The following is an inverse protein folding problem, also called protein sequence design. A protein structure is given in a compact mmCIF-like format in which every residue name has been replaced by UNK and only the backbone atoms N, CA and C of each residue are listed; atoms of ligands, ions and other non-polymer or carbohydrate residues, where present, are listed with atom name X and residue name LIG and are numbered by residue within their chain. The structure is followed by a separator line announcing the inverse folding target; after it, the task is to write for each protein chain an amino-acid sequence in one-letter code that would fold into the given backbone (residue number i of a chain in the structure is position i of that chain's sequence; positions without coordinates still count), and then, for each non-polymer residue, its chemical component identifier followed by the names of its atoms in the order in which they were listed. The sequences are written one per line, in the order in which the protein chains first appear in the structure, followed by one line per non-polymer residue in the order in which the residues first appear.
data_IF_067785046811
#
_entry.id   IF_067785046811
#
_cell.length_a   1.000
_cell.length_b   1.000
_cell.length_c   1.000
_cell.angle_alpha   90.00
_cell.angle_beta   90.00
_cell.angle_gamma   90.00
#
_symmetry.space_group_name_H-M   'P 1'
#
loop_
_entity.id
_entity.type
_entity.pdbx_description
1 polymer ?
#
# COMPACT_ATOMS: atom_id res chain seq x y z
N UNK A 1 -18.52 -6.62 -13.38
CA UNK A 1 -19.35 -7.70 -12.19
C UNK A 1 -18.65 -9.11 -11.60
N UNK A 2 -18.03 -9.73 -12.67
CA UNK A 2 -17.56 -11.31 -12.52
C UNK A 2 -15.97 -10.82 -11.53
N UNK A 3 -15.39 -9.78 -12.30
CA UNK A 3 -14.14 -9.63 -11.38
C UNK A 3 -13.88 -9.45 -9.62
N UNK A 4 -15.14 -8.95 -9.26
CA UNK A 4 -15.27 -8.04 -7.88
C UNK A 4 -15.86 -9.38 -6.87
N UNK A 5 -16.26 -10.25 -7.43
CA UNK A 5 -16.61 -11.63 -6.68
C UNK A 5 -15.27 -12.48 -6.36
N UNK A 6 -14.44 -12.33 -7.78
CA UNK A 6 -13.09 -13.33 -7.49
C UNK A 6 -11.82 -12.66 -5.97
N UNK A 7 -11.88 -11.60 -6.52
CA UNK A 7 -11.00 -10.99 -5.06
C UNK A 7 -11.60 -10.82 -4.00
N UNK A 8 -13.26 -11.06 -4.18
CA UNK A 8 -13.31 -11.25 -2.65
C UNK A 8 -13.34 -12.74 -2.23
N UNK A 9 -13.77 -13.15 -3.57
CA UNK A 9 -12.95 -15.06 -3.21
C UNK A 9 -11.28 -15.21 -2.42
N UNK A 10 -11.00 -14.52 -3.45
CA UNK A 10 -9.22 -14.75 -3.10
C UNK A 10 -9.24 -14.06 -1.49
N UNK A 11 -9.54 -13.24 -1.19
CA UNK A 11 -9.74 -12.88 0.29
C UNK A 11 -9.84 -13.85 1.35
N UNK A 12 -11.13 -14.10 0.69
CA UNK A 12 -11.98 -15.57 1.59
C UNK A 12 -11.09 -16.44 2.40
N UNK A 13 -10.51 -16.95 0.58
CA UNK A 13 -9.17 -18.37 1.05
C UNK A 13 -8.18 -17.90 1.89
N UNK A 14 -7.84 -16.78 1.77
CA UNK A 14 -6.64 -16.14 2.11
C UNK A 14 -6.60 -16.61 3.83
N UNK A 15 -7.96 -15.83 4.20
CA UNK A 15 -8.25 -15.44 5.78
C UNK A 15 -8.93 -16.87 6.49
N UNK A 16 -9.18 -17.59 5.37
CA UNK A 16 -9.71 -19.03 5.96
C UNK A 16 -8.29 -20.07 5.96
N UNK A 17 -7.16 -19.72 5.23
CA UNK A 17 -6.26 -20.32 5.17
C UNK A 17 -5.11 -19.68 6.44
N UNK A 18 -5.49 -18.47 6.80
CA UNK A 18 -4.63 -18.15 7.61
C UNK A 18 -5.45 -18.74 9.52
N UNK A 19 -6.71 -18.50 9.31
CA UNK A 19 -7.53 -19.35 10.57
C UNK A 19 -7.11 -20.85 10.98
N UNK A 20 -6.66 -21.76 9.50
CA UNK A 20 -6.64 -22.80 9.77
C UNK A 20 -5.24 -23.07 10.51
N UNK A 21 -4.28 -21.95 9.17
CA UNK A 21 -2.81 -22.18 10.24
C UNK A 21 -2.60 -21.50 11.46
N UNK A 22 -3.38 -20.69 12.09
CA UNK A 22 -3.63 -20.20 13.18
C UNK A 22 -4.28 -21.01 14.69
N UNK A 23 -5.59 -22.18 13.88
CA UNK A 23 -6.09 -23.60 14.46
C UNK A 23 -5.02 -24.37 14.38
N UNK A 24 -4.30 -24.80 13.58
CA UNK A 24 -3.20 -25.82 13.98
C UNK A 24 -1.84 -25.16 14.38
N UNK A 25 -1.51 -24.39 14.92
CA UNK A 25 -0.58 -23.90 15.37
C UNK A 25 -1.23 -23.75 17.33
N UNK A 26 -2.36 -23.51 17.26
CA UNK A 26 -3.40 -24.00 18.52
C UNK A 26 -2.62 -24.88 19.36
N UNK A 27 -3.42 -26.02 18.09
CA UNK A 27 -3.62 -27.35 18.53
C UNK A 27 -2.42 -28.31 19.18
N UNK A 28 -1.25 -27.24 18.20
CA UNK A 28 -0.42 -28.53 18.37
C UNK A 28 0.69 -27.66 19.74
N UNK A 29 -0.07 -26.29 20.23
CA UNK A 29 0.14 -25.45 21.80
C UNK A 29 0.15 -26.22 22.68
N UNK A 30 -0.99 -27.36 22.75
CA UNK A 30 -1.52 -28.10 23.97
C UNK A 30 -0.25 -29.03 24.38
N UNK A 31 1.07 -29.01 23.49
CA UNK A 31 2.14 -29.40 24.29
C UNK A 31 2.77 -28.58 25.15
N UNK A 32 2.69 -27.66 24.57
CA UNK A 32 3.36 -26.50 25.87
C UNK A 32 2.55 -26.20 26.87
N UNK A 33 1.69 -26.49 27.40
CA UNK A 33 0.79 -26.51 28.53
C UNK A 33 1.68 -25.65 29.87
N UNK A 34 2.67 -25.87 29.70
CA UNK A 34 3.19 -24.86 30.80
C UNK A 34 3.65 -23.65 30.97
N UNK A 35 3.04 -22.90 29.76
CA UNK A 35 3.43 -21.72 29.89
C UNK A 35 2.22 -20.91 30.31
N UNK A 36 2.01 -21.25 31.38
CA UNK A 36 0.55 -20.20 31.81
C UNK A 36 1.50 -19.33 31.53
N UNK A 37 0.46 -17.94 31.31
CA UNK A 37 0.45 -16.21 30.84
C UNK A 37 1.02 -15.99 31.92
N UNK A 38 2.50 -15.58 31.72
CA UNK A 38 3.04 -15.09 32.92
C UNK A 38 2.72 -13.68 33.23
N UNK A 39 1.95 -12.92 32.98
CA UNK A 39 1.03 -11.84 32.48
C UNK A 39 -0.31 -11.74 32.95
N UNK A 40 -0.64 -12.71 33.53
CA UNK A 40 -2.17 -12.85 34.39
C UNK A 40 -2.32 -12.11 35.91
N UNK A 41 -0.91 -12.13 36.37
CA UNK A 41 -0.86 -11.59 37.79
C UNK A 41 -1.06 -10.05 37.41
N UNK A 42 -1.10 -8.91 38.33
CA UNK A 42 -1.95 -7.77 38.09
C UNK A 42 -0.30 -7.28 38.52
N UNK A 43 0.51 -7.54 37.36
CA UNK A 43 2.15 -6.97 37.91
C UNK A 43 1.76 -6.14 35.89
N UNK A 44 2.66 -4.72 36.45
CA UNK A 44 2.71 -3.78 35.13
C UNK A 44 4.73 -4.79 34.85
N UNK A 45 4.35 -4.80 33.05
CA UNK A 45 5.36 -5.06 32.21
C UNK A 45 5.39 -4.24 31.36
N UNK A 46 6.94 -3.72 30.98
CA UNK A 46 7.24 -2.98 30.38
C UNK A 46 8.36 -3.42 28.87
N UNK A 47 7.69 -3.07 27.98
CA UNK A 47 8.85 -3.92 27.08
C UNK A 47 9.09 -3.10 25.94
N UNK A 48 10.65 -3.15 25.31
CA UNK A 48 11.36 -2.34 24.15
C UNK A 48 10.83 -3.32 22.93
N UNK A 49 10.42 -3.22 21.83
CA UNK A 49 10.30 -4.58 20.93
C UNK A 49 11.17 -3.95 19.24
N UNK A 50 11.05 -5.02 18.69
CA UNK A 50 11.41 -4.78 17.48
C UNK A 50 10.61 -5.39 16.33
N UNK A 51 9.94 -5.25 15.26
CA UNK A 51 9.09 -6.22 15.13
C UNK A 51 9.25 -5.35 13.25
N UNK A 52 9.05 -6.83 12.46
CA UNK A 52 8.95 -6.85 10.93
C UNK A 52 7.71 -7.30 10.86
N UNK A 53 7.00 -7.05 9.40
CA UNK A 53 5.88 -6.82 8.65
C UNK A 53 6.02 -7.81 7.07
N UNK A 54 5.69 -8.64 6.70
CA UNK A 54 5.42 -8.59 5.20
C UNK A 54 4.16 -9.03 4.90
N UNK A 55 3.50 -8.72 3.60
CA UNK A 55 2.47 -9.13 3.13
C UNK A 55 1.67 -8.73 1.77
N UNK A 56 0.59 -8.81 1.80
CA UNK A 56 -0.02 -8.06 0.49
C UNK A 56 -0.48 -6.43 0.97
N UNK A 57 -0.12 -5.62 -0.46
CA UNK A 57 -0.19 -4.31 -0.35
C UNK A 57 -0.86 -3.86 -1.15
N UNK A 58 -1.84 -2.96 -1.51
CA UNK A 58 -2.79 -2.19 -2.44
C UNK A 58 -3.41 -1.10 -2.21
N UNK A 59 -2.91 -0.28 -3.06
CA UNK A 59 -3.83 1.29 -2.94
C UNK A 59 -5.28 0.95 -3.58
N UNK A 60 -6.45 0.65 -2.73
CA UNK A 60 -7.48 0.77 -3.10
C UNK A 60 -7.95 2.42 -3.39
N UNK A 61 -8.34 2.40 -5.00
CA UNK A 61 -8.87 3.71 -5.23
C UNK A 61 -10.17 3.86 -6.05
N UNK A 62 -10.99 4.63 -6.36
CA UNK A 62 -12.71 4.85 -7.17
C UNK A 62 -11.84 5.57 -8.07
N UNK A 63 -10.91 5.65 -8.81
CA UNK A 63 -10.42 6.00 -10.01
C UNK A 63 -11.39 5.49 -11.17
N UNK A 64 -12.04 6.31 -11.83
CA UNK A 64 -12.36 5.38 -12.94
C UNK A 64 -11.56 5.20 -13.98
N UNK A 65 -12.56 4.00 -15.15
CA UNK A 65 -11.07 3.21 -16.06
C UNK A 65 -9.59 2.91 -15.17
N UNK A 66 -9.75 2.65 -13.95
CA UNK A 66 -8.29 2.19 -13.96
C UNK A 66 -8.63 0.69 -12.86
N UNK A 67 -7.40 -0.30 -13.26
CA UNK A 67 -8.20 -1.29 -12.40
C UNK A 67 -6.76 -1.80 -11.65
N UNK A 68 -6.91 -1.35 -9.80
CA UNK A 68 -5.65 -1.47 -8.90
C UNK A 68 -5.17 -2.71 -8.51
N UNK A 69 -4.01 -3.36 -8.80
CA UNK A 69 -3.67 -4.47 -8.11
C UNK A 69 -2.88 -4.06 -7.26
N UNK A 70 -3.05 -5.33 -6.17
CA UNK A 70 -1.67 -5.31 -5.22
C UNK A 70 -0.24 -5.77 -5.21
N UNK A 71 0.68 -5.71 -4.53
CA UNK A 71 2.19 -5.81 -4.75
C UNK A 71 2.32 -6.27 -3.55
N UNK A 72 3.95 -6.57 -2.84
CA UNK A 72 4.19 -6.84 -1.88
C UNK A 72 4.32 -5.80 -1.29
N UNK A 73 4.28 -5.36 0.42
CA UNK A 73 4.66 -4.54 1.23
C UNK A 73 4.81 -5.29 2.16
N UNK A 74 5.80 -4.44 3.30
CA UNK A 74 6.08 -4.49 4.48
C UNK A 74 6.62 -3.46 5.24
N UNK A 75 7.02 -3.85 6.58
CA UNK A 75 7.52 -2.62 7.48
C UNK A 75 8.32 -3.46 8.10
N UNK A 76 10.04 -2.40 8.85
CA UNK A 76 10.20 -2.84 10.03
C UNK A 76 10.30 -1.66 10.86
N UNK A 77 10.24 -2.15 12.09
CA UNK A 77 10.22 -0.57 12.91
C UNK A 77 10.74 -1.05 15.02
N UNK A 78 10.57 -0.20 15.43
CA UNK A 78 10.98 -0.24 17.33
C UNK A 78 9.93 0.31 18.22
N UNK A 79 9.85 0.09 18.83
CA UNK A 79 8.71 0.94 19.79
C UNK A 79 8.90 -0.06 21.22
N UNK A 80 7.95 0.68 21.94
CA UNK A 80 7.41 -0.07 23.37
C UNK A 80 6.12 -0.43 23.60
N UNK A 81 5.63 -1.87 24.08
CA UNK A 81 4.66 -1.91 24.79
C UNK A 81 4.47 -1.95 26.08
N UNK A 82 3.47 -1.71 26.75
CA UNK A 82 3.01 -2.08 28.17
C UNK A 82 1.93 -2.89 27.92
N UNK A 83 2.13 -3.70 29.43
CA UNK A 83 1.17 -4.82 29.52
C UNK A 83 0.73 -4.34 30.72
N UNK A 84 -0.39 -4.50 31.46
CA UNK A 84 -1.23 -4.92 32.80
C UNK A 84 -2.54 -6.09 32.80
N UNK A 85 -2.36 -6.90 33.42
CA UNK A 85 -4.22 -7.48 33.99
C UNK A 85 -4.87 -8.08 32.28
N UNK A 86 -3.59 -8.36 31.64
CA UNK A 86 -4.56 -8.95 29.90
C UNK A 86 -4.35 -7.52 28.98
N UNK A 87 -4.60 -6.42 29.66
CA UNK A 87 -4.39 -5.39 28.76
C UNK A 87 -2.92 -5.20 28.05
N UNK A 88 -2.92 -4.45 26.42
CA UNK A 88 -1.72 -3.88 26.30
C UNK A 88 -2.09 -2.80 25.48
N UNK A 89 -1.14 -1.84 25.77
CA UNK A 89 -0.76 -0.45 24.54
C UNK A 89 0.68 -0.79 24.03
N UNK A 90 0.57 -0.08 22.55
CA UNK A 90 2.02 -0.02 22.23
C UNK A 90 2.14 1.11 21.25
N UNK A 91 3.20 1.99 21.33
CA UNK A 91 3.67 2.89 20.64
C UNK A 91 4.93 2.58 19.97
N UNK A 92 5.24 3.13 18.80
CA UNK A 92 6.44 3.23 17.75
C UNK A 92 6.20 4.02 16.86
N UNK A 93 7.38 3.62 16.25
CA UNK A 93 7.93 4.23 14.69
C UNK A 93 8.74 3.42 13.86
N UNK A 94 8.00 2.98 12.50
CA UNK A 94 8.27 2.11 11.40
C UNK A 94 8.56 2.71 10.13
N UNK A 95 9.48 2.09 9.74
CA UNK A 95 9.56 2.50 7.79
C UNK A 95 8.76 1.14 7.30
N UNK A 96 7.63 1.68 6.45
CA UNK A 96 7.07 0.57 5.60
C UNK A 96 7.43 1.20 4.26
N UNK A 97 7.27 0.01 3.41
CA UNK A 97 7.20 0.24 1.94
C UNK A 97 5.84 -0.67 1.22
N UNK A 98 5.39 0.30 0.41
CA UNK A 98 3.79 -0.16 -0.18
C UNK A 98 4.31 -0.36 -1.69
N UNK A 99 3.79 -1.35 -2.14
CA UNK A 99 3.72 -1.61 -4.06
C UNK A 99 2.35 -2.15 -4.37
N UNK A 100 2.10 -1.25 -5.36
CA UNK A 100 1.11 -1.17 -5.70
C UNK A 100 0.81 -0.88 -7.67
N UNK A 101 -0.01 -1.98 -8.58
CA UNK A 101 -0.05 -1.16 -9.53
C UNK A 101 -1.05 -0.79 -10.41
N UNK A 102 -1.70 0.10 -11.45
CA UNK A 102 -2.57 0.57 -11.48
C UNK A 102 -2.61 0.13 -12.84
N UNK A 103 -3.49 -0.90 -13.98
CA UNK A 103 -3.54 -0.79 -14.94
C UNK A 103 -4.93 0.03 -15.45
N UNK A 104 -4.98 0.85 -16.66
CA UNK A 104 -5.36 2.17 -16.78
C UNK A 104 -6.19 1.56 -18.47
N UNK A 105 -7.73 1.09 -18.47
CA UNK A 105 -8.10 0.76 -19.40
C UNK A 105 -7.37 1.73 -20.89
N UNK A 106 -7.82 1.64 -21.65
CA UNK A 106 -6.75 1.83 -23.27
C UNK A 106 -8.28 2.78 -23.11
N UNK A 107 -7.64 3.84 -23.70
CA UNK A 107 -8.27 5.26 -23.90
C UNK A 107 -7.27 6.03 -25.00
N UNK A 108 -8.49 6.88 -25.63
CA UNK A 108 -8.28 7.36 -27.07
C UNK A 108 -8.46 9.25 -26.80
N UNK A 109 -6.87 10.05 -27.01
CA UNK A 109 -7.37 11.37 -26.44
C UNK A 109 -8.46 11.94 -27.66
N UNK A 110 -8.81 11.11 -28.01
CA UNK A 110 -9.97 11.86 -29.31
C UNK A 110 -11.36 11.57 -28.72
N UNK A 111 -11.21 10.77 -27.84
CA UNK A 111 -12.83 10.62 -26.73
C UNK A 111 -12.36 11.46 -25.65
N UNK A 112 -12.12 11.92 -25.29
CA UNK A 112 -11.66 12.60 -24.23
C UNK A 112 -12.63 14.56 -24.14
N UNK A 113 -13.41 14.71 -23.42
CA UNK A 113 -13.43 16.37 -24.10
C UNK A 113 -12.79 17.00 -23.51
N UNK A 114 -11.56 16.75 -22.47
CA UNK A 114 -11.07 17.74 -21.39
C UNK A 114 -9.45 17.93 -22.48
N UNK A 115 -9.38 17.22 -23.31
CA UNK A 115 -7.86 17.29 -23.83
C UNK A 115 -8.08 17.84 -25.33
N UNK A 116 -7.38 19.19 -25.20
CA UNK A 116 -7.29 20.09 -26.23
C UNK A 116 -6.43 19.19 -27.35
N UNK A 117 -6.34 18.98 -28.28
CA UNK A 117 -5.75 18.31 -29.56
C UNK A 117 -4.31 18.86 -29.63
N UNK A 118 -3.55 18.02 -30.45
CA UNK A 118 -1.87 18.52 -30.40
C UNK A 118 -2.45 19.03 -32.01
N UNK A 119 -2.27 20.10 -32.20
CA UNK A 119 -1.68 20.75 -33.80
C UNK A 119 -0.48 20.56 -34.39
N UNK A 120 -0.16 19.88 -35.38
CA UNK A 120 1.34 19.92 -35.89
C UNK A 120 1.28 19.69 -37.19
N UNK A 121 2.49 19.33 -37.78
CA UNK A 121 2.81 18.92 -39.51
C UNK A 121 2.62 17.86 -39.25
N UNK A 122 2.54 16.66 -40.11
CA UNK A 122 3.10 15.72 -41.15
C UNK A 122 4.60 15.77 -41.52
N UNK A 123 4.86 14.63 -41.90
CA UNK A 123 6.12 14.30 -42.45
C UNK A 123 6.12 14.94 -44.06
N UNK A 124 4.50 15.24 -44.50
CA UNK A 124 4.57 15.68 -45.82
C UNK A 124 4.52 17.28 -45.75
N UNK A 125 4.50 18.04 -44.03
CA UNK A 125 4.55 19.09 -43.95
C UNK A 125 3.07 19.88 -44.04
N UNK A 126 2.07 18.81 -44.03
CA UNK A 126 0.76 19.22 -43.98
C UNK A 126 0.37 19.14 -42.38
N UNK A 127 -0.75 20.50 -42.16
CA UNK A 127 -1.28 20.43 -40.78
C UNK A 127 -2.24 19.43 -40.41
N UNK A 128 -1.78 18.72 -39.31
CA UNK A 128 -2.41 17.44 -39.10
C UNK A 128 -2.90 17.66 -37.39
N UNK A 129 -3.83 17.11 -37.00
CA UNK A 129 -4.34 17.24 -36.19
C UNK A 129 -3.97 15.47 -35.23
N UNK A 130 -3.30 15.20 -34.53
CA UNK A 130 -2.58 14.25 -33.56
C UNK A 130 -3.41 13.77 -32.44
N UNK A 131 -3.55 12.50 -32.81
CA UNK A 131 -4.42 11.55 -31.70
C UNK A 131 -3.60 10.98 -30.84
N UNK A 132 -3.62 10.60 -29.83
CA UNK A 132 -3.07 9.33 -29.05
C UNK A 132 -4.10 7.67 -28.65
N UNK A 133 -3.53 6.86 -29.20
CA UNK A 133 -4.19 6.09 -28.21
C UNK A 133 -3.48 4.94 -27.54
N UNK A 134 -3.86 4.94 -26.11
CA UNK A 134 -2.83 4.68 -25.17
C UNK A 134 -3.21 3.27 -24.38
N UNK A 135 -2.03 2.63 -23.83
CA UNK A 135 -2.46 1.42 -22.84
C UNK A 135 -1.30 1.86 -21.92
N UNK A 136 -1.44 1.83 -21.00
CA UNK A 136 -0.99 2.38 -19.66
C UNK A 136 -1.21 1.45 -18.59
N UNK A 137 0.04 1.71 -17.54
CA UNK A 137 0.30 0.84 -16.28
C UNK A 137 1.37 1.44 -15.89
N UNK A 138 0.41 2.17 -14.58
CA UNK A 138 1.05 2.73 -13.13
C UNK A 138 1.70 1.94 -12.38
N UNK A 139 3.01 1.50 -12.25
CA UNK A 139 3.87 1.04 -11.02
C UNK A 139 3.92 2.02 -9.96
N UNK A 140 3.45 1.73 -8.62
CA UNK A 140 3.21 2.79 -7.36
C UNK A 140 4.25 2.18 -7.01
N UNK A 141 5.21 3.19 -5.77
CA UNK A 141 5.97 2.27 -4.39
C UNK A 141 5.97 3.70 -3.71
N UNK A 142 5.71 3.15 -2.63
CA UNK A 142 5.38 4.52 -1.72
C UNK A 142 5.90 3.88 -0.28
N UNK A 143 6.94 4.50 0.02
CA UNK A 143 7.63 4.27 1.89
C UNK A 143 7.20 5.46 2.29
N UNK A 144 6.94 5.10 3.44
CA UNK A 144 6.60 5.82 4.31
C UNK A 144 7.55 5.59 5.96
N UNK A 145 7.62 7.38 6.92
CA UNK A 145 7.72 6.48 7.99
C UNK A 145 5.92 6.88 8.69
N UNK A 146 5.98 5.64 9.62
CA UNK A 146 4.48 5.56 10.54
C UNK A 146 4.96 5.96 11.99
N UNK A 147 3.77 6.10 12.44
CA UNK A 147 3.36 6.18 13.88
C UNK A 147 2.63 4.90 14.49
N UNK A 148 2.73 3.81 14.40
CA UNK A 148 1.74 3.64 14.79
C UNK A 148 1.13 3.26 16.50
N UNK A 149 -0.15 3.45 16.95
CA UNK A 149 -0.70 3.55 17.87
C UNK A 149 -1.47 2.31 18.19
N UNK A 150 -1.34 1.54 19.00
CA UNK A 150 -2.45 0.59 19.32
C UNK A 150 -2.98 -0.23 20.60
N UNK A 151 -3.82 -0.57 21.07
CA UNK A 151 -4.37 -0.91 22.28
C UNK A 151 -4.90 -2.74 21.92
N UNK A 152 -5.01 -3.14 23.21
CA UNK A 152 -5.54 -4.49 22.89
C UNK A 152 -5.81 -5.25 24.41
N UNK A 153 -6.08 -6.82 24.02
CA UNK A 153 -6.36 -7.44 24.97
C UNK A 153 -5.62 -8.65 24.76
N UNK A 154 -5.45 -9.14 26.01
CA UNK A 154 -4.34 -10.28 25.69
C UNK A 154 -5.11 -11.74 26.77
N UNK A 155 -4.96 -13.09 26.32
CA UNK A 155 -5.76 -13.71 26.81
C UNK A 155 -4.77 -15.48 26.58
N UNK A 156 -4.23 -15.88 27.19
CA UNK A 156 -3.59 -17.07 27.59
C UNK A 156 -2.32 -17.45 25.98
N UNK A 157 -1.68 -16.15 25.91
CA UNK A 157 -0.75 -16.02 24.79
C UNK A 157 -1.26 -15.89 23.66
N UNK A 158 -3.21 -16.03 23.49
CA UNK A 158 -3.45 -14.91 22.45
C UNK A 158 -3.42 -13.37 22.81
N UNK A 159 -3.44 -12.38 21.73
CA UNK A 159 -3.29 -11.06 21.67
C UNK A 159 -4.14 -10.63 19.93
N UNK A 160 -5.10 -10.01 20.42
CA UNK A 160 -5.77 -9.12 19.78
C UNK A 160 -6.11 -7.60 19.88
N UNK A 161 -5.85 -6.60 19.09
CA UNK A 161 -5.78 -5.46 19.18
C UNK A 161 -5.97 -4.57 17.97
N UNK A 162 -6.32 -3.11 18.22
CA UNK A 162 -6.77 -2.19 17.20
C UNK A 162 -5.92 -0.72 17.23
N UNK A 163 -5.89 -0.04 16.55
CA UNK A 163 -5.28 0.85 16.48
C UNK A 163 -5.34 2.24 15.02
N UNK A 164 -4.71 3.01 15.69
CA UNK A 164 -4.32 3.85 14.68
C UNK A 164 -2.62 4.59 14.27
N UNK A 165 -2.75 4.42 13.04
CA UNK A 165 -1.28 4.73 12.03
C UNK A 165 -1.07 6.07 11.49
N UNK A 166 -0.53 6.92 12.01
CA UNK A 166 -0.37 8.27 11.27
C UNK A 166 1.33 7.83 10.31
N UNK A 167 1.09 8.23 8.93
CA UNK A 167 1.83 7.85 8.06
C UNK A 167 2.23 9.08 7.12
N UNK A 168 3.50 9.45 7.10
CA UNK A 168 3.99 10.48 6.46
C UNK A 168 5.47 9.85 5.16
N UNK A 169 4.77 10.20 4.01
CA UNK A 169 5.76 9.69 2.72
C UNK A 169 7.13 10.53 2.67
N UNK A 170 8.02 9.56 2.33
CA UNK A 170 9.29 9.92 2.47
C UNK A 170 9.43 10.19 0.69
N UNK A 171 9.02 9.19 -0.08
CA UNK A 171 9.27 9.36 -1.55
C UNK A 171 8.84 8.33 -2.29
N UNK A 172 7.45 9.38 -2.51
CA UNK A 172 6.33 8.73 -3.57
C UNK A 172 6.79 8.79 -4.68
N UNK A 173 6.63 7.54 -5.67
CA UNK A 173 7.14 7.57 -7.19
C UNK A 173 6.13 6.20 -7.50
N UNK A 174 6.03 7.20 -9.11
CA UNK A 174 5.48 6.30 -9.66
C UNK A 174 5.70 6.21 -10.91
N UNK A 175 5.90 4.78 -11.12
CA UNK A 175 6.56 4.63 -12.86
C UNK A 175 5.91 4.34 -13.35
N UNK A 176 5.42 5.19 -15.05
CA UNK A 176 3.96 4.85 -15.99
C UNK A 176 5.14 4.17 -16.91
N UNK A 177 4.56 3.23 -17.18
CA UNK A 177 5.16 2.31 -18.64
C UNK A 177 3.72 2.16 -19.93
N UNK A 178 3.84 1.51 -21.03
CA UNK A 178 3.11 1.15 -21.64
C UNK A 178 3.43 1.42 -23.16
N UNK A 179 2.53 1.26 -24.22
CA UNK A 179 2.26 1.62 -25.47
C UNK A 179 1.39 2.68 -25.79
N UNK A 180 2.09 3.55 -27.16
CA UNK A 180 0.74 4.29 -27.69
C UNK A 180 0.63 3.92 -29.30
N UNK A 181 0.12 4.50 -29.41
CA UNK A 181 0.07 4.81 -31.12
C UNK A 181 -0.51 6.66 -31.34
N UNK A 182 -0.74 6.52 -32.27
CA UNK A 182 -0.38 7.55 -32.68
C UNK A 182 -1.36 8.15 -34.25
N UNK A 183 -2.34 8.51 -34.23
CA UNK A 183 -3.32 8.75 -35.46
C UNK A 183 -3.40 10.70 -35.83
N UNK A 184 -3.37 10.52 -36.95
CA UNK A 184 -3.74 11.76 -37.35
C UNK A 184 -5.23 12.36 -38.28
N UNK A 185 -5.71 13.12 -37.94
CA UNK A 185 -6.82 14.25 -38.55
C UNK A 185 -5.98 15.06 -39.65
N UNK A 186 -5.88 15.06 -40.83
CA UNK A 186 -5.69 15.91 -41.55
C UNK A 186 -6.66 17.07 -41.81
N UNK A 187 -6.36 18.38 -41.83
CA UNK A 187 -7.19 19.32 -41.33
C UNK A 187 -7.96 19.74 -42.79
N UNK A 188 -7.14 19.81 -43.64
CA UNK A 188 -7.63 19.97 -45.02
C UNK A 188 -8.36 19.42 -45.92
N UNK A 189 -8.42 18.08 -45.83
CA UNK A 189 -9.30 16.64 -46.59
C UNK A 189 -9.85 16.16 -45.37
N UNK A 190 -10.25 16.34 -44.57
CA UNK A 190 -11.17 16.00 -42.98
C UNK A 190 -10.93 14.46 -42.86
N UNK A 191 -9.61 14.00 -43.59
CA UNK A 191 -9.64 12.52 -43.19
C UNK A 191 -8.65 11.95 -41.73
N UNK A 192 -9.39 10.50 -41.30
CA UNK A 192 -8.72 10.91 -40.01
C UNK A 192 -8.02 9.51 -40.80
N UNK A 193 -6.57 9.48 -40.37
CA UNK A 193 -5.43 8.37 -40.49
C UNK A 193 -5.20 7.84 -39.12
N UNK A 194 -5.45 6.23 -38.77
CA UNK A 194 -5.28 5.63 -38.06
C UNK A 194 -4.11 4.60 -38.06
N UNK A 195 -3.33 4.38 -37.27
CA UNK A 195 -2.41 3.50 -37.29
C UNK A 195 -1.14 3.81 -38.46
N UNK A 196 -0.48 5.05 -38.83
CA UNK A 196 -0.16 5.81 -39.32
C UNK A 196 1.50 5.21 -40.11
N UNK A 197 1.41 4.06 -40.62
CA UNK A 197 2.55 3.20 -40.40
C UNK A 197 3.75 3.81 -41.42
N UNK A 198 3.46 4.16 -42.71
CA UNK A 198 4.30 4.98 -43.60
C UNK A 198 4.77 6.56 -43.10
N UNK A 199 4.21 6.79 -42.12
CA UNK A 199 5.40 8.07 -41.44
C UNK A 199 5.33 7.14 -40.48
N UNK A 200 5.45 6.59 -39.57
CA UNK A 200 6.24 6.23 -38.54
C UNK A 200 5.87 6.17 -36.93
N UNK A 201 4.31 6.23 -37.14
CA UNK A 201 3.38 7.00 -36.11
C UNK A 201 3.13 5.13 -35.82
N UNK A 202 4.14 4.08 -35.58
CA UNK A 202 3.29 2.37 -35.10
C UNK A 202 3.34 2.31 -33.41
N UNK A 203 3.32 1.22 -32.77
CA UNK A 203 3.84 1.33 -31.63
C UNK A 203 4.76 2.06 -30.74
N UNK A 204 4.82 2.79 -30.15
CA UNK A 204 5.90 3.48 -29.37
C UNK A 204 5.83 3.16 -27.77
N UNK A 205 6.75 2.85 -27.64
CA UNK A 205 6.76 2.12 -26.08
C UNK A 205 7.32 3.66 -25.21
N UNK A 206 6.88 3.69 -23.97
CA UNK A 206 6.75 4.77 -23.37
C UNK A 206 7.32 4.36 -21.88
N UNK A 207 8.61 4.99 -21.28
CA UNK A 207 8.87 5.07 -19.44
C UNK A 207 8.79 5.83 -19.37
N UNK A 208 7.94 6.14 -18.12
CA UNK A 208 8.29 7.94 -17.52
C UNK A 208 8.43 7.67 -15.71
N UNK A 209 8.66 8.48 -14.53
CA UNK A 209 9.18 8.23 -13.52
C UNK A 209 8.71 9.45 -13.12
N UNK A 210 7.47 9.36 -12.65
CA UNK A 210 7.10 10.92 -11.70
C UNK A 210 7.37 10.73 -10.16
N UNK A 211 7.49 11.80 -9.46
CA UNK A 211 7.43 12.11 -8.20
C UNK A 211 6.28 12.61 -7.47
N UNK A 212 5.13 12.08 -7.21
CA UNK A 212 3.95 12.68 -6.22
C UNK A 212 3.72 12.79 -5.25
N UNK A 213 3.08 13.96 -4.96
CA UNK A 213 2.87 14.63 -3.49
C UNK A 213 1.41 14.29 -2.54
N UNK A 214 2.53 13.81 -1.38
CA UNK A 214 1.24 12.88 -0.80
C UNK A 214 0.72 14.03 0.37
N UNK A 215 -0.40 14.01 0.95
CA UNK A 215 -1.10 14.03 2.62
C UNK A 215 -0.45 13.04 3.52
N UNK A 216 -0.16 13.57 4.84
CA UNK A 216 -0.36 12.47 5.84
C UNK A 216 -1.33 11.62 5.73
N UNK A 217 -1.19 10.16 5.82
CA UNK A 217 -2.01 9.27 6.07
C UNK A 217 -2.18 8.97 7.51
N UNK A 218 -3.47 8.58 7.51
CA UNK A 218 -4.56 8.22 8.73
C UNK A 218 -5.19 7.03 8.38
N UNK A 219 -4.14 5.37 9.25
CA UNK A 219 -5.04 4.64 8.81
C UNK A 219 -5.66 4.10 9.98
N UNK A 220 -6.16 3.12 10.28
CA UNK A 220 -6.88 2.03 11.14
C UNK A 220 -6.21 1.02 10.79
N UNK A 221 -5.85 0.24 11.79
CA UNK A 221 -5.09 -1.01 12.12
C UNK A 221 -5.47 -2.07 12.81
N UNK A 222 -5.28 -3.41 13.14
CA UNK A 222 -5.54 -4.62 13.74
C UNK A 222 -4.70 -5.23 13.65
N UNK A 223 -4.17 -6.28 14.43
CA UNK A 223 -3.56 -7.23 14.77
C UNK A 223 -3.86 -8.21 15.44
N UNK A 224 -4.14 -9.48 15.11
CA UNK A 224 -4.18 -10.81 15.97
C UNK A 224 -3.19 -12.02 15.95
N UNK A 225 -2.87 -12.23 17.36
CA UNK A 225 -1.63 -13.20 17.31
C UNK A 225 -1.26 -13.90 18.31
N UNK A 226 -0.20 -14.54 18.60
CA UNK A 226 0.06 -15.70 19.15
C UNK A 226 1.50 -15.18 19.94
N UNK A 227 1.86 -15.21 20.80
CA UNK A 227 3.31 -15.45 21.52
C UNK A 227 3.80 -16.93 21.29
N UNK A 228 5.06 -16.70 20.65
CA UNK A 228 5.11 -18.06 20.42
C UNK A 228 6.38 -18.78 21.44
N UNK A 229 6.92 -17.62 22.08
CA UNK A 229 8.32 -17.99 22.81
C UNK A 229 8.21 -16.46 24.16
N UNK A 230 7.22 -17.28 25.18
CA UNK A 230 7.59 -16.40 26.40
C UNK A 230 8.83 -17.02 27.44
N UNK A 231 9.75 -16.66 27.79
CA UNK A 231 10.66 -17.21 28.48
C UNK A 231 10.43 -16.16 29.97
N UNK A 232 10.43 -16.62 30.92
CA UNK A 232 11.12 -15.74 32.39
C UNK A 232 11.99 -16.93 33.15
N UNK A 233 13.25 -15.83 32.86
CA UNK A 233 14.22 -16.58 33.68
C UNK A 233 14.24 -16.56 34.91
N UNK A 234 14.04 -17.85 35.40
CA UNK A 234 14.12 -17.82 37.42
C UNK A 234 14.34 -17.02 38.36
N UNK A 235 15.52 -16.45 37.93
CA UNK A 235 16.42 -15.46 38.69
C UNK A 235 16.79 -13.99 37.91
N UNK A 236 15.93 -13.87 36.96
CA UNK A 236 16.14 -12.77 36.01
C UNK A 236 14.98 -11.39 36.29
N UNK A 237 14.71 -10.38 35.98
CA UNK A 237 13.54 -9.61 36.17
C UNK A 237 13.35 -9.45 34.28
N UNK A 238 14.09 -9.50 33.28
CA UNK A 238 13.90 -9.67 32.28
C UNK A 238 13.51 -10.62 31.31
N UNK A 239 12.61 -10.88 30.61
CA UNK A 239 11.24 -11.36 30.08
C UNK A 239 11.64 -11.03 28.48
N UNK A 240 11.63 -12.27 27.85
CA UNK A 240 11.63 -12.04 26.06
C UNK A 240 10.85 -12.99 25.98
N UNK A 241 9.88 -11.99 24.41
CA UNK A 241 8.79 -12.67 24.16
C UNK A 241 8.74 -12.55 23.01
N UNK A 242 8.66 -13.31 21.63
CA UNK A 242 8.58 -13.41 20.23
C UNK A 242 6.63 -13.80 20.10
N UNK A 243 6.37 -12.73 19.65
CA UNK A 243 5.02 -12.59 18.90
C UNK A 243 4.56 -12.86 17.25
N UNK A 244 4.32 -13.56 17.25
CA UNK A 244 3.47 -13.91 15.66
C UNK A 244 1.67 -13.47 16.17
N UNK A 245 1.60 -12.39 14.36
CA UNK A 245 0.44 -11.75 14.39
C UNK A 245 0.43 -11.91 12.92
N UNK A 246 -1.15 -11.92 12.72
CA UNK A 246 -1.70 -11.46 11.81
C UNK A 246 -2.27 -9.91 11.60
N UNK A 247 -1.36 -9.16 10.66
CA UNK A 247 -1.57 -7.61 10.58
C UNK A 247 -2.31 -7.06 9.32
N UNK A 248 -3.36 -6.17 9.87
CA UNK A 248 -4.31 -5.58 8.77
C UNK A 248 -3.86 -4.23 9.32
N UNK A 249 -4.24 -3.56 8.14
CA UNK A 249 -4.31 -1.78 7.79
C UNK A 249 -5.34 -1.35 6.57
N UNK A 250 -5.82 -0.60 7.16
CA UNK A 250 -6.93 0.21 6.10
C UNK A 250 -6.92 2.10 6.61
N UNK A 251 -6.34 2.62 4.92
CA UNK A 251 -6.43 3.97 5.30
C UNK A 251 -7.66 4.47 5.25
N UNK A 252 -7.51 5.62 6.01
CA UNK A 252 -9.24 6.41 6.47
C UNK A 252 -9.26 7.70 5.39
N UNK A 253 -8.01 8.20 5.34
CA UNK A 253 -8.01 9.75 4.79
C UNK A 253 -7.79 9.36 3.31
N UNK A 254 -8.20 10.02 2.40
CA UNK A 254 -7.40 10.64 0.94
C UNK A 254 -5.75 10.74 0.88
N UNK A 255 -4.95 9.60 0.96
CA UNK A 255 -3.33 10.43 0.45
C UNK A 255 -2.86 10.87 -0.42
N UNK A 256 -3.20 10.81 -1.88
CA UNK A 256 -3.58 11.79 -2.93
C UNK A 256 -3.93 13.60 -2.85
N UNK A 257 -2.67 14.22 -2.51
CA UNK A 257 -2.71 15.45 -2.60
C UNK A 257 -3.47 16.18 -3.66
N UNK A 258 -4.68 16.60 -3.51
CA UNK A 258 -5.30 17.72 -4.85
C UNK A 258 -4.10 18.93 -4.83
N UNK A 259 -4.35 19.13 -6.68
CA UNK A 259 -3.58 19.79 -7.59
C UNK A 259 -4.57 20.62 -8.09
N UNK A 260 -3.86 22.21 -7.90
CA UNK A 260 -4.57 23.14 -9.03
C UNK A 260 -4.14 23.26 -10.49
N UNK A 261 -3.14 22.41 -10.22
CA UNK A 261 -3.19 21.91 -12.22
C UNK A 261 -2.86 20.76 -12.57
N UNK A 262 -3.87 20.12 -12.36
CA UNK A 262 -3.56 18.51 -13.18
C UNK A 262 -2.60 18.73 -14.31
N UNK A 263 -2.24 17.61 -14.08
CA UNK A 263 -1.05 17.27 -15.56
C UNK A 263 -2.22 16.77 -16.37
N UNK A 264 -1.78 17.00 -18.24
CA UNK A 264 -2.38 16.37 -18.41
C UNK A 264 -1.81 14.86 -19.30
N UNK A 265 -2.66 13.92 -19.31
CA UNK A 265 -1.97 12.85 -19.41
C UNK A 265 -1.64 12.32 -20.76
N UNK A 266 -1.73 13.05 -21.90
CA UNK A 266 -0.24 12.83 -22.68
C UNK A 266 -0.15 14.34 -23.15
N UNK A 267 1.30 14.60 -23.18
CA UNK A 267 1.39 15.74 -23.17
C UNK A 267 2.72 15.82 -24.17
N UNK A 268 2.65 15.80 -26.02
CA UNK A 268 3.19 15.90 -26.90
C UNK A 268 4.42 16.66 -26.82
N UNK A 269 5.43 16.50 -27.39
CA UNK A 269 6.49 16.89 -27.46
C UNK A 269 6.24 18.13 -28.65
N UNK A 270 6.28 19.28 -28.31
CA UNK A 270 6.23 20.09 -29.62
C UNK A 270 7.10 20.24 -30.98
N UNK A 271 8.18 19.67 -30.91
CA UNK A 271 8.87 19.43 -32.11
C UNK A 271 9.01 18.47 -32.70
N UNK A 272 8.30 17.45 -32.16
CA UNK A 272 8.36 15.99 -33.07
C UNK A 272 6.77 15.03 -31.82
N UNK A 273 5.43 15.03 -32.85
CA UNK A 273 4.36 14.53 -32.24
C UNK A 273 4.85 13.00 -31.73
N UNK A 274 6.01 12.49 -32.49
CA UNK A 274 5.87 10.46 -32.08
C UNK A 274 6.48 10.12 -30.80
N UNK A 275 6.84 12.19 -30.33
CA UNK A 275 7.72 11.90 -28.69
C UNK A 275 6.96 12.46 -27.86
N UNK A 276 5.69 11.81 -27.19
CA UNK A 276 4.88 12.77 -26.33
C UNK A 276 5.31 11.75 -24.61
N UNK A 277 5.11 12.76 -23.72
CA UNK A 277 5.26 12.15 -22.46
C UNK A 277 3.58 11.89 -21.60
N UNK A 278 3.83 10.64 -21.04
CA UNK A 278 2.80 9.99 -20.85
C UNK A 278 2.34 9.88 -18.96
N UNK A 279 2.16 10.90 -18.78
CA UNK A 279 1.84 11.07 -17.18
C UNK A 279 0.76 10.11 -16.45
N UNK A 280 1.37 9.75 -15.16
CA UNK A 280 0.74 9.13 -14.34
C UNK A 280 -0.67 9.31 -14.00
N UNK A 281 -1.80 8.36 -14.37
CA UNK A 281 -2.88 8.43 -14.02
C UNK A 281 -3.33 9.54 -13.21
N UNK A 282 -3.05 8.86 -11.75
CA UNK A 282 -3.19 9.84 -10.45
C UNK A 282 -2.97 10.95 -10.64
N UNK A 283 -1.95 11.48 -11.12
CA UNK A 283 -1.46 12.96 -11.46
C UNK A 283 -2.45 13.93 -12.15
N UNK A 284 -3.27 13.34 -13.49
CA UNK A 284 -4.02 14.12 -14.04
C UNK A 284 -5.82 14.31 -13.46
N UNK A 285 -6.00 14.15 -12.09
CA UNK A 285 -6.96 14.47 -11.74
C UNK A 285 -6.92 15.52 -10.80
N UNK A 286 -7.09 16.72 -10.86
CA UNK A 286 -7.25 18.14 -9.76
C UNK A 286 -8.16 17.53 -8.35
N UNK A 287 -8.85 16.74 -8.12
CA UNK A 287 -9.87 16.23 -7.28
C UNK A 287 -9.29 14.72 -7.31
N UNK A 288 -8.15 14.45 -6.98
CA UNK A 288 -7.93 13.04 -6.86
C UNK A 288 -8.56 12.02 -6.27
N UNK A 289 -9.25 11.36 -6.90
CA UNK A 289 -10.10 10.20 -6.26
C UNK A 289 -9.89 9.76 -5.01
N UNK A 290 -10.74 9.05 -3.95
CA UNK A 290 -10.31 8.85 -2.76
C UNK A 290 -9.42 7.51 -2.97
N UNK A 291 -7.77 7.64 -2.49
CA UNK A 291 -6.80 6.64 -2.74
C UNK A 291 -6.54 6.48 -1.58
N UNK A 292 -6.86 4.79 -1.03
CA UNK A 292 -6.38 4.56 0.29
C UNK A 292 -5.65 3.30 0.51
N UNK A 293 -4.30 3.73 1.84
CA UNK A 293 -3.51 2.30 1.44
C UNK A 293 -4.23 1.47 2.18
N UNK A 294 -4.27 0.29 1.58
CA UNK A 294 -4.21 -1.27 2.22
C UNK A 294 -3.45 -2.22 2.48
N UNK A 295 -3.26 -2.60 3.60
CA UNK A 295 -1.88 -3.84 3.79
C UNK A 295 -2.87 -4.69 4.77
N UNK A 296 -2.21 -6.37 4.20
CA UNK A 296 -2.26 -7.38 5.13
C UNK A 296 -1.37 -8.31 5.16
N UNK A 297 -0.72 -8.38 6.24
CA UNK A 297 0.24 -9.48 6.08
C UNK A 297 0.37 -10.26 7.67
N UNK A 298 1.65 -10.98 8.00
CA UNK A 298 2.17 -11.51 8.74
C UNK A 298 3.38 -10.55 9.53
N UNK A 299 2.98 -10.18 10.63
CA UNK A 299 4.46 -9.00 11.42
C UNK A 299 4.86 -10.43 12.70
N UNK A 300 6.54 -9.82 12.35
CA UNK A 300 7.02 -11.39 13.98
C UNK A 300 7.36 -9.82 14.56
N UNK A 301 7.45 -9.87 15.96
CA UNK A 301 7.78 -8.80 16.84
C UNK A 301 8.43 -9.66 18.24
N UNK A 302 9.62 -9.21 18.04
CA UNK A 302 10.47 -9.32 19.20
C UNK A 302 10.52 -8.36 20.59
N UNK A 303 10.50 -9.05 21.49
CA UNK A 303 10.21 -7.96 22.78
C UNK A 303 11.47 -8.06 24.08
N UNK A 304 11.87 -7.17 24.83
CA UNK A 304 12.58 -7.21 25.47
C UNK A 304 12.14 -6.46 26.83
N UNK A 305 12.16 -7.44 27.68
CA UNK A 305 11.61 -6.13 28.87
C UNK A 305 11.72 -6.64 30.29
N UNK A 306 10.71 -5.93 30.86
CA UNK A 306 10.64 -7.02 32.74
C UNK A 306 9.53 -6.00 33.37
N UNK A 307 9.22 -6.94 34.52
CA UNK A 307 8.37 -6.24 35.68
C UNK A 307 8.68 -5.61 36.22
N UNK A 308 8.15 -3.88 36.94
CA UNK A 308 8.45 -3.11 38.02
C UNK A 308 8.17 -2.82 38.92
N UNK A 309 7.36 -3.92 39.18
CA UNK A 309 6.95 -4.36 40.57
C UNK A 309 8.29 -4.76 41.91
N UNK A 310 8.77 -4.01 41.80
CA UNK A 310 9.14 -3.89 43.15
C UNK A 310 8.43 -4.25 44.81
N UNK A 311 8.25 -5.25 44.59
CA UNK A 311 7.40 -5.76 45.92
C UNK A 311 8.55 -5.07 47.34
N UNK A 312 8.26 -3.85 47.79
CA UNK A 312 8.56 -3.24 48.92
C UNK A 312 8.06 -4.22 49.95
N UNK A 313 8.98 -4.96 49.94
CA UNK A 313 8.47 -6.21 51.12
C UNK A 313 8.65 -5.25 52.24
N UNK A 314 8.08 -4.44 53.19
CA UNK A 314 7.58 -4.21 54.55
C UNK A 314 7.89 -5.45 55.81
N UNK A 315 8.94 -6.02 55.66
CA UNK A 315 9.17 -6.74 57.31
C UNK A 315 9.24 -5.86 58.61
#
# INVERSE_FOLDING_TARGET
MIQKNQLLSAIHRWMILCAVVLISLGANAQSFRKHHSIFEGGDDYHFGYISGSVGYSMLHTNTPNAMPYGGLGGAVGLGYEFRNSGFWANVGVQLSFHRSSMVIDEYNTRDEADQTPYFGFDTQNKPTQFYYRVNQRDEIQWNFIDIPLQVGYYIRGFHVGGGLKISYALTPTTLTKGTYNLSGRNTVYDVIFEDMPDQGYTDYNFEYKANNRLNVGCSLIGEIGYDLLSSVPTRSRVCNVLKLSFYFEYGLNNILRATDTPQRRVEPNRDNATQATINPYINTFANPTRTVPFFTGVKLTYMIGGSRTARVGFH
#
